data_IF_742945380929
#
_entry.id   IF_742945380929
#
_cell.length_a   1.000
_cell.length_b   1.000
_cell.length_c   1.000
_cell.angle_alpha   90.00
_cell.angle_beta   90.00
_cell.angle_gamma   90.00
#
_symmetry.space_group_name_H-M   'P 1'
#
loop_
_entity.id
_entity.type
_entity.pdbx_description
1 polymer ?
#
# COMPACT_ATOMS: atom_id res chain seq x y z
N UNK A 1 9.27 -15.02 11.66
CA UNK A 1 8.76 -13.51 11.47
C UNK A 1 7.06 -13.25 11.84
N UNK A 2 6.85 -11.80 12.02
CA UNK A 2 5.46 -11.78 12.32
C UNK A 2 4.48 -10.38 11.17
N UNK A 3 3.76 -10.91 11.17
CA UNK A 3 3.04 -9.92 10.39
C UNK A 3 1.95 -9.32 11.23
N UNK A 4 1.97 -8.01 11.27
CA UNK A 4 0.87 -7.25 12.22
C UNK A 4 0.12 -5.94 11.81
N UNK A 5 -0.21 -5.80 11.99
CA UNK A 5 -1.44 -3.94 11.95
C UNK A 5 -0.50 -3.55 12.81
N UNK A 6 -0.39 -1.73 12.47
CA UNK A 6 0.04 -0.82 12.74
C UNK A 6 -0.21 -0.12 13.94
N UNK A 7 0.66 0.12 14.85
CA UNK A 7 -0.09 1.13 16.34
C UNK A 7 0.96 2.10 15.79
N UNK A 8 0.73 3.23 16.69
CA UNK A 8 1.20 4.77 17.11
C UNK A 8 3.02 4.15 17.12
N UNK A 9 3.47 3.15 18.09
CA UNK A 9 4.94 2.74 18.02
C UNK A 9 5.34 2.43 17.16
N UNK A 10 5.24 1.88 15.74
CA UNK A 10 5.18 1.64 14.58
C UNK A 10 6.03 2.65 13.76
N UNK A 11 5.32 4.01 13.63
CA UNK A 11 5.21 4.84 12.56
C UNK A 11 6.81 5.70 12.37
N UNK A 12 7.70 5.23 13.81
CA UNK A 12 9.30 5.75 12.56
C UNK A 12 9.84 4.64 11.89
N UNK A 13 9.64 3.55 12.58
CA UNK A 13 10.15 2.31 11.67
C UNK A 13 9.95 2.49 10.20
N UNK A 14 7.82 3.02 10.03
CA UNK A 14 7.58 2.92 8.54
C UNK A 14 8.13 3.73 8.12
N UNK A 15 8.11 5.22 8.76
CA UNK A 15 8.69 5.76 7.82
C UNK A 15 10.21 5.50 7.33
N UNK A 16 10.84 5.21 8.13
CA UNK A 16 12.13 5.18 7.86
C UNK A 16 12.51 3.86 6.65
N UNK A 17 11.39 3.16 6.68
CA UNK A 17 11.58 2.08 5.73
C UNK A 17 10.95 2.20 4.21
N UNK A 18 10.06 3.22 4.09
CA UNK A 18 9.51 4.31 2.90
C UNK A 18 10.89 5.05 2.60
N UNK A 19 11.07 5.69 3.62
CA UNK A 19 12.32 6.89 2.98
C UNK A 19 13.73 5.60 2.11
N UNK A 20 14.03 4.79 2.40
CA UNK A 20 14.83 4.03 2.21
C UNK A 20 14.17 3.16 0.51
N UNK A 21 12.84 3.03 0.58
CA UNK A 21 12.76 2.03 -0.85
C UNK A 21 11.78 2.75 -1.53
N UNK A 22 11.55 4.78 -1.38
CA UNK A 22 11.64 5.09 -2.74
C UNK A 22 12.14 6.82 -2.70
N UNK A 23 12.11 7.35 -3.55
CA UNK A 23 13.24 8.52 -3.94
C UNK A 23 12.32 9.84 -3.21
N UNK A 24 12.74 10.69 -2.59
CA UNK A 24 12.15 11.89 -1.97
C UNK A 24 10.75 12.29 -2.43
N UNK A 25 10.88 12.38 -3.72
CA UNK A 25 9.63 12.98 -4.33
C UNK A 25 9.00 12.44 -4.32
N UNK A 26 8.98 10.77 -3.71
CA UNK A 26 7.83 9.66 -3.98
C UNK A 26 7.37 9.28 -2.27
N UNK A 27 8.58 9.24 -1.67
CA UNK A 27 8.04 8.94 -0.55
C UNK A 27 7.39 9.74 0.82
N UNK A 28 6.21 9.23 1.20
CA UNK A 28 5.66 9.51 2.06
C UNK A 28 6.31 9.70 3.52
N UNK A 29 6.28 11.13 4.36
CA UNK A 29 7.12 11.35 5.49
C UNK A 29 5.99 11.00 7.05
N UNK A 30 7.13 11.23 7.73
CA UNK A 30 6.86 10.63 8.96
C UNK A 30 5.42 11.37 9.54
N UNK A 31 4.97 12.76 9.08
CA UNK A 31 3.89 13.17 9.45
C UNK A 31 2.63 12.81 8.76
N UNK A 32 3.19 12.35 8.09
CA UNK A 32 1.67 11.60 7.01
C UNK A 32 1.31 10.36 7.87
N UNK A 33 2.51 9.37 8.47
CA UNK A 33 1.84 8.43 8.10
C UNK A 33 1.22 8.19 9.78
N UNK A 34 1.66 9.76 10.68
CA UNK A 34 1.17 9.81 11.82
C UNK A 34 -0.33 9.86 11.67
N UNK A 35 -1.06 10.89 10.60
CA UNK A 35 -2.61 10.47 10.24
C UNK A 35 -3.11 9.22 9.46
N UNK A 36 -2.17 8.81 8.58
CA UNK A 36 -2.17 7.31 8.16
C UNK A 36 -2.51 6.55 9.42
N UNK A 37 -1.69 6.36 10.23
CA UNK A 37 -2.13 5.07 10.91
C UNK A 37 -3.54 5.35 12.07
N UNK A 38 -3.18 6.36 12.43
CA UNK A 38 -4.66 7.06 12.93
C UNK A 38 -6.05 7.12 12.74
N UNK A 39 -6.22 6.85 11.37
CA UNK A 39 -7.09 6.71 10.50
C UNK A 39 -7.00 5.31 9.73
N UNK A 40 -6.61 4.88 9.58
CA UNK A 40 -6.55 3.33 8.93
C UNK A 40 -5.46 2.15 9.35
N UNK A 41 -4.53 2.61 10.89
CA UNK A 41 -3.60 1.46 11.15
C UNK A 41 -3.91 0.41 11.10
N UNK A 42 -5.08 -0.09 11.11
CA UNK A 42 -5.65 -1.42 10.43
C UNK A 42 -5.39 -1.93 9.17
N UNK A 43 -5.56 -1.45 8.30
CA UNK A 43 -5.21 -1.47 6.82
C UNK A 43 -3.72 -1.42 6.74
N UNK A 44 -2.83 -1.76 7.68
CA UNK A 44 -1.41 -1.60 7.18
C UNK A 44 -0.69 -2.66 7.72
N UNK A 45 -0.23 -3.59 6.93
CA UNK A 45 0.60 -5.00 6.78
C UNK A 45 1.74 -4.69 7.07
N UNK A 46 2.33 -5.28 7.97
CA UNK A 46 3.77 -5.08 8.29
C UNK A 46 4.53 -6.47 8.82
N UNK A 47 5.38 -6.65 8.21
CA UNK A 47 6.57 -7.98 8.60
C UNK A 47 7.46 -7.44 9.32
N UNK A 48 7.61 -8.02 10.46
CA UNK A 48 9.07 -8.03 11.19
C UNK A 48 9.61 -8.93 11.57
N UNK A 49 10.72 -9.32 11.48
CA UNK A 49 11.93 -10.06 11.63
C UNK A 49 12.45 -9.62 13.30
N UNK A 50 12.04 -10.40 14.05
CA UNK A 50 12.39 -9.94 15.51
C UNK A 50 11.73 -8.80 15.73
N UNK A 51 12.67 -7.79 16.49
CA UNK A 51 12.09 -6.36 16.54
C UNK A 51 12.59 -5.25 15.44
N UNK A 52 12.74 -5.71 14.21
CA UNK A 52 12.97 -5.18 12.89
C UNK A 52 12.14 -5.30 11.75
N UNK A 53 11.08 -3.95 11.71
CA UNK A 53 10.52 -4.02 10.24
C UNK A 53 11.50 -4.17 9.35
N UNK A 54 10.92 -4.52 8.30
CA UNK A 54 11.40 -5.51 6.89
C UNK A 54 10.67 -5.05 5.69
N UNK A 55 9.75 -5.33 5.80
CA UNK A 55 8.77 -4.91 4.45
C UNK A 55 6.99 -4.32 5.63
N UNK A 56 6.32 -3.40 4.62
CA UNK A 56 4.90 -3.11 4.77
C UNK A 56 4.23 -3.02 3.32
N UNK A 57 3.22 -2.93 3.84
CA UNK A 57 1.66 -2.79 2.44
C UNK A 57 0.56 -1.91 3.51
N UNK A 58 0.89 -0.94 2.84
CA UNK A 58 -0.31 0.17 3.35
C UNK A 58 -1.74 0.54 2.17
N UNK A 59 -2.67 0.82 2.82
CA UNK A 59 -3.91 1.74 2.01
C UNK A 59 -5.12 1.73 2.65
N UNK A 60 -5.97 3.02 2.56
CA UNK A 60 -7.20 2.89 2.90
C UNK A 60 -8.20 2.21 1.98
N UNK A 61 -9.43 2.49 2.76
CA UNK A 61 -10.67 1.77 1.90
C UNK A 61 -11.57 3.35 2.06
N UNK A 62 -12.21 2.83 0.38
CA UNK A 62 -13.12 4.00 0.04
C UNK A 62 -14.12 3.62 -1.17
N UNK A 63 -14.94 4.28 -1.38
CA UNK A 63 -16.33 3.53 -2.13
C UNK A 63 -15.55 4.42 -3.77
N UNK A 64 -14.77 5.33 -3.76
CA UNK A 64 -14.62 5.73 -4.87
C UNK A 64 -13.60 4.39 -5.94
N UNK A 65 -13.43 5.00 -7.20
CA UNK A 65 -13.45 4.04 -8.00
C UNK A 65 -12.04 3.61 -8.18
N UNK A 66 -11.55 4.78 -8.60
CA UNK A 66 -10.07 5.21 -8.94
C UNK A 66 -9.31 5.62 -7.66
N UNK A 67 -7.80 5.14 -7.69
CA UNK A 67 -6.74 5.98 -6.83
C UNK A 67 -6.29 7.47 -7.18
N UNK A 68 -6.55 8.38 -6.54
CA UNK A 68 -5.72 9.82 -6.76
C UNK A 68 -5.01 10.11 -6.13
N UNK A 69 -4.56 11.20 -6.42
CA UNK A 69 -3.21 11.63 -5.79
C UNK A 69 -3.61 11.93 -4.27
N UNK A 70 -5.13 12.79 -3.85
CA UNK A 70 -5.36 13.44 -2.77
C UNK A 70 -4.94 12.52 -2.10
N UNK A 71 -5.39 10.68 -1.90
CA UNK A 71 -5.63 9.66 -1.17
C UNK A 71 -4.51 9.93 -0.26
N UNK A 72 -2.98 9.98 -0.86
CA UNK A 72 -1.82 9.97 -0.44
C UNK A 72 -2.01 10.93 1.01
N UNK A 73 -2.70 12.13 0.73
CA UNK A 73 -2.32 13.13 0.94
C UNK A 73 -3.43 13.73 2.41
N UNK A 74 -4.79 13.03 2.37
CA UNK A 74 -5.83 12.99 3.27
C UNK A 74 -6.13 11.81 3.57
N UNK A 75 -5.76 11.27 4.85
CA UNK A 75 -5.83 9.88 5.07
C UNK A 75 -7.53 9.79 5.70
N UNK A 76 -8.19 10.96 6.05
CA UNK A 76 -9.71 11.41 6.65
C UNK A 76 -10.14 11.29 5.65
N UNK A 77 -9.71 10.53 3.94
CA UNK A 77 -10.83 10.16 3.25
C UNK A 77 -11.30 8.70 3.88
N UNK A 78 -10.42 8.00 4.21
CA UNK A 78 -10.52 6.42 4.66
C UNK A 78 -12.08 6.57 5.28
N UNK A 79 -12.81 5.51 4.89
CA UNK A 79 -14.18 5.09 5.13
C UNK A 79 -14.41 3.22 4.94
N UNK A 80 -14.24 3.37 6.65
CA UNK A 80 -14.10 1.47 7.00
C UNK A 80 -14.94 1.09 6.65
N UNK A 81 -16.16 1.05 5.72
CA UNK A 81 -17.15 0.53 5.19
C UNK A 81 -17.16 0.38 3.75
N UNK A 82 -16.06 1.11 2.52
CA UNK A 82 -15.83 1.19 1.95
C UNK A 82 -15.86 -0.04 0.68
N UNK A 83 -16.18 0.19 -0.26
CA UNK A 83 -15.99 -1.02 -1.33
C UNK A 83 -14.61 -1.53 -1.92
N UNK A 84 -13.56 -0.68 -1.58
CA UNK A 84 -12.04 -0.60 -2.50
C UNK A 84 -11.43 -0.81 -1.45
N UNK A 85 -10.32 -0.92 -1.39
CA UNK A 85 -8.86 -1.16 -0.95
C UNK A 85 -8.09 -0.67 -1.50
N UNK A 86 -8.00 -0.07 -1.12
CA UNK A 86 -6.76 1.28 -2.17
C UNK A 86 -5.50 0.82 -1.35
N UNK A 87 -4.05 0.50 -2.15
CA UNK A 87 -2.32 -0.13 -1.98
C UNK A 87 -2.01 1.19 -2.22
N UNK A 88 -1.51 2.12 -1.40
CA UNK A 88 -0.47 3.19 -1.29
C UNK A 88 0.98 2.70 -1.85
N UNK A 89 1.44 1.79 -1.35
CA UNK A 89 2.76 1.66 -0.60
C UNK A 89 2.65 -0.21 -0.63
N UNK A 90 4.10 -0.24 -0.89
CA UNK A 90 4.26 -2.04 -1.01
C UNK A 90 6.15 -1.95 -1.18
N UNK A 91 6.49 -2.05 0.50
CA UNK A 91 7.75 -1.53 0.52
C UNK A 91 8.63 -3.13 0.89
N UNK A 92 9.83 -3.02 0.86
CA UNK A 92 10.62 -4.15 1.14
C UNK A 92 12.39 -3.43 1.14
N UNK A 93 13.12 -3.61 2.71
CA UNK A 93 14.06 -3.43 2.52
C UNK A 93 15.10 -3.97 1.55
N UNK A 94 15.71 -3.30 0.90
CA UNK A 94 16.54 -3.92 0.05
C UNK A 94 17.60 -5.15 0.03
N UNK A 95 18.38 -4.99 1.29
CA UNK A 95 18.00 -6.45 2.08
C UNK A 95 17.63 -7.45 2.02
N UNK A 96 16.10 -7.10 2.30
CA UNK A 96 15.18 -8.66 2.17
C UNK A 96 14.64 -8.45 0.59
N UNK A 97 15.08 -7.80 0.00
CA UNK A 97 13.96 -8.00 -1.46
C UNK A 97 14.73 -9.62 -2.26
N UNK A 98 13.64 -9.76 -2.94
CA UNK A 98 14.01 -11.15 -3.48
C UNK A 98 13.52 -12.51 -2.82
N UNK A 99 13.25 -12.46 -1.62
CA UNK A 99 12.34 -13.07 -0.60
C UNK A 99 10.79 -13.58 -0.53
N UNK A 100 10.31 -13.10 -1.33
CA UNK A 100 8.91 -13.21 -1.55
C UNK A 100 8.05 -12.39 -0.47
N UNK A 101 8.47 -11.62 0.69
CA UNK A 101 7.89 -10.75 1.64
C UNK A 101 6.80 -9.70 1.26
N UNK A 102 7.10 -9.17 0.36
CA UNK A 102 5.61 -8.16 0.01
C UNK A 102 4.95 -9.06 -0.59
N UNK A 103 4.99 -10.54 -1.60
CA UNK A 103 4.17 -11.34 -1.71
C UNK A 103 3.22 -11.58 -0.86
N UNK A 104 3.68 -12.42 0.06
CA UNK A 104 3.15 -12.26 1.62
C UNK A 104 1.74 -11.50 2.04
N UNK A 105 2.27 -10.11 2.01
CA UNK A 105 1.53 -9.11 2.55
C UNK A 105 0.54 -8.91 1.34
N UNK A 106 1.07 -8.51 0.21
CA UNK A 106 -0.31 -8.78 -1.03
C UNK A 106 -1.04 -9.56 -0.53
N UNK A 107 -0.65 -10.71 -0.63
CA UNK A 107 -1.72 -11.81 -0.20
C UNK A 107 -2.43 -11.91 0.84
N UNK A 108 -2.04 -11.68 2.56
CA UNK A 108 -2.44 -11.25 3.63
C UNK A 108 -3.84 -9.91 3.13
N UNK A 109 -3.14 -8.82 2.27
CA UNK A 109 -3.83 -7.55 1.91
C UNK A 109 -5.45 -7.90 1.31
N UNK A 110 -5.42 -9.24 0.21
CA UNK A 110 -6.21 -9.15 -0.30
C UNK A 110 -7.08 -10.51 0.51
N UNK A 111 -6.94 -12.08 1.10
CA UNK A 111 -7.28 -12.02 1.73
C UNK A 111 -8.26 -11.18 3.27
N UNK A 112 -7.83 -10.14 3.32
CA UNK A 112 -8.60 -9.26 4.63
C UNK A 112 -9.63 -8.56 3.54
N UNK A 113 -9.32 -8.02 2.71
CA UNK A 113 -10.46 -7.85 1.60
C UNK A 113 -11.90 -8.55 1.32
N UNK A 114 -11.18 -9.25 1.05
CA UNK A 114 -12.07 -10.38 0.28
C UNK A 114 -12.84 -10.66 2.36
N UNK A 115 -12.16 -11.23 3.15
CA UNK A 115 -13.14 -11.34 4.29
C UNK A 115 -13.82 -10.17 4.75
N UNK A 116 -13.34 -9.19 4.88
CA UNK A 116 -14.19 -7.85 4.52
C UNK A 116 -15.76 -7.51 3.94
N UNK A 117 -15.56 -8.37 2.94
CA UNK A 117 -16.60 -8.18 1.75
C UNK A 117 -16.56 -7.22 0.91
N UNK A 118 -15.49 -6.27 0.52
CA UNK A 118 -15.13 -5.91 -0.53
C UNK A 118 -15.31 -6.17 -1.85
N UNK A 119 -15.14 -5.07 -2.79
CA UNK A 119 -15.00 -5.22 -3.83
C UNK A 119 -13.72 -5.67 -4.19
N UNK A 120 -13.00 -5.73 -4.13
CA UNK A 120 -11.44 -5.63 -4.23
C UNK A 120 -10.61 -4.82 -4.30
N UNK A 121 -9.40 -4.66 -4.59
CA UNK A 121 -8.19 -3.62 -3.94
C UNK A 121 -7.66 -3.19 -5.88
N UNK A 122 -7.38 -2.07 -5.08
CA UNK A 122 -7.14 -0.58 -6.34
C UNK A 122 -5.25 -0.57 -5.94
N UNK A 123 -4.52 -0.41 -7.15
CA UNK A 123 -3.20 0.56 -6.60
C UNK A 123 -2.43 1.30 -8.31
N UNK A 124 -1.87 1.64 -8.29
CA UNK A 124 -0.67 2.44 -8.55
C UNK A 124 0.18 2.04 -8.90
N UNK A 125 0.92 1.60 -10.11
CA UNK A 125 2.72 1.40 -10.33
C UNK A 125 3.11 1.61 -11.66
N UNK A 126 4.51 1.54 -11.60
CA UNK A 126 5.66 2.25 -12.52
C UNK A 126 4.79 0.70 -13.47
N UNK A 127 5.29 0.97 -14.94
CA UNK A 127 5.25 -0.06 -15.78
C UNK A 127 6.07 -1.21 -16.10
N UNK A 128 7.32 -1.40 -15.37
CA UNK A 128 7.86 -2.22 -15.09
C UNK A 128 7.47 -3.30 -14.38
N UNK A 129 6.38 -2.77 -13.21
CA UNK A 129 5.92 -3.50 -12.66
C UNK A 129 4.88 -4.30 -12.17
N UNK A 130 4.17 -3.65 -13.70
CA UNK A 130 2.56 -4.42 -13.95
C UNK A 130 2.89 -6.10 -13.99
N UNK A 131 4.10 -6.79 -14.66
CA UNK A 131 4.04 -8.33 -14.30
C UNK A 131 3.85 -8.65 -13.30
N UNK A 132 4.51 -8.00 -12.05
CA UNK A 132 4.59 -8.57 -10.72
C UNK A 132 3.39 -8.86 -10.16
N UNK A 133 2.54 -7.84 -10.39
CA UNK A 133 1.15 -7.52 -9.64
C UNK A 133 0.36 -7.97 -10.15
N UNK A 134 0.47 -8.26 -11.65
CA UNK A 134 -0.33 -9.17 -12.39
C UNK A 134 -0.74 -10.82 -11.70
N UNK A 135 0.68 -11.55 -11.30
CA UNK A 135 0.74 -12.42 -11.06
C UNK A 135 -0.48 -12.67 -9.72
N UNK A 136 -1.01 -11.38 -8.87
CA UNK A 136 -1.13 -11.53 -7.71
C UNK A 136 -3.17 -11.49 -8.39
N UNK A 137 -3.22 -11.14 -9.64
CA UNK A 137 -4.82 -11.16 -10.28
C UNK A 137 -5.21 -9.70 -10.73
N UNK A 138 -4.13 -8.91 -10.56
CA UNK A 138 -4.80 -7.34 -10.68
C UNK A 138 -4.71 -6.89 -12.12
N UNK A 139 -5.56 -6.59 -12.82
CA UNK A 139 -5.21 -6.32 -14.26
C UNK A 139 -4.80 -4.96 -14.34
N UNK A 140 -4.10 -4.40 -15.51
CA UNK A 140 -3.76 -2.80 -15.87
C UNK A 140 -4.94 -2.64 -16.78
N UNK A 141 -5.25 -1.17 -15.75
CA UNK A 141 -6.27 -0.47 -16.06
C UNK A 141 -5.68 0.93 -17.69
N UNK A 142 -4.28 0.83 -17.53
CA UNK A 142 -3.81 1.48 -18.37
C UNK A 142 -2.88 3.11 -17.34
N UNK A 143 -2.78 3.87 -18.26
CA UNK A 143 -1.62 5.06 -17.48
C UNK A 143 -2.77 5.72 -17.24
N UNK A 144 -2.79 6.19 -15.43
CA UNK A 144 -3.67 7.11 -14.81
C UNK A 144 -4.01 8.52 -15.13
N UNK A 145 -4.84 9.29 -15.08
CA UNK A 145 -4.51 10.33 -15.60
C UNK A 145 -5.15 11.42 -13.73
N UNK A 146 -5.31 10.51 -12.76
CA UNK A 146 -5.28 10.92 -11.43
C UNK A 146 -4.62 10.71 -10.50
N UNK A 147 -3.55 9.94 -10.81
CA UNK A 147 -2.41 9.99 -10.14
C UNK A 147 -0.85 10.30 -10.41
N UNK A 148 -0.35 11.51 -10.49
CA UNK A 148 0.75 12.42 -11.17
C UNK A 148 2.00 12.54 -10.31
N UNK A 149 1.81 11.54 -8.72
CA UNK A 149 2.66 12.03 -7.96
C UNK A 149 4.06 11.54 -7.99
N UNK A 150 5.16 12.69 -8.32
CA UNK A 150 6.23 11.88 -8.20
C UNK A 150 6.71 12.35 -9.42
N UNK A 151 6.12 12.41 -11.13
CA UNK A 151 6.18 13.25 -12.48
C UNK A 151 6.12 11.93 -12.88
N UNK A 152 6.05 10.68 -12.28
CA UNK A 152 5.81 9.32 -13.09
C UNK A 152 4.67 8.88 -13.99
N UNK A 153 5.30 8.35 -15.15
CA UNK A 153 3.72 7.96 -15.40
C UNK A 153 3.13 6.14 -14.16
N UNK A 154 2.10 6.56 -13.94
CA UNK A 154 0.99 5.97 -13.02
C UNK A 154 0.39 4.62 -13.93
N UNK A 155 0.29 3.05 -13.56
CA UNK A 155 -0.59 2.63 -14.56
C UNK A 155 -1.67 2.39 -13.23
N UNK A 156 -2.94 2.50 -13.53
CA UNK A 156 -4.06 1.71 -12.38
C UNK A 156 -3.71 0.23 -12.57
N UNK A 157 -4.06 -0.42 -11.59
CA UNK A 157 -4.27 -1.72 -11.65
C UNK A 157 -5.42 -2.45 -10.59
N UNK A 158 -6.29 -3.40 -10.77
CA UNK A 158 -7.38 -3.38 -9.87
C UNK A 158 -7.35 -4.92 -10.26
N UNK A 159 -7.62 -5.37 -8.98
CA UNK A 159 -8.16 -6.70 -8.45
C UNK A 159 -9.75 -7.34 -8.01
N UNK A 160 -10.72 -7.32 -9.13
CA UNK A 160 -11.70 -7.10 -8.64
C UNK A 160 -12.53 -8.75 -7.70
N UNK A 161 -12.86 -9.14 -6.90
CA UNK A 161 -13.23 -10.27 -6.51
C UNK A 161 -14.74 -10.89 -7.30
#
# INVERSE_FOLDING_TARGET
MTIKYAAKEDISAIAAVEAECFPPAEAAIEAEFVERVKYYGNHFWLLYNADKLIAFVDGFVTDELDLTDEMYENAAMHNENGAWQMIFGVNTLPDYRKHGYAGELISRAIADAKQQGRKGLVLTCKERLIPYYAKFGFKDEGVSDKSTHGNVAWHQMRLSF
#
